data_IF_005412471078
#
_entry.id   IF_005412471078
#
_cell.length_a   1.000
_cell.length_b   1.000
_cell.length_c   1.000
_cell.angle_alpha   90.00
_cell.angle_beta   90.00
_cell.angle_gamma   90.00
#
_symmetry.space_group_name_H-M   'P 1'
#
loop_
_entity.id
_entity.type
_entity.pdbx_description
1 polymer ?
#
# COMPACT_ATOMS: atom_id res chain seq x y z
N UNK A 1 30.60 29.53 -33.54
CA UNK A 1 29.34 28.56 -32.07
C UNK A 1 28.67 27.81 -32.75
N UNK A 2 29.50 26.38 -31.70
CA UNK A 2 29.02 24.94 -32.12
C UNK A 2 27.91 24.90 -31.13
N UNK A 3 26.90 24.86 -31.35
CA UNK A 3 25.49 24.39 -30.01
C UNK A 3 25.80 23.41 -29.72
N UNK A 4 26.40 22.73 -28.59
CA UNK A 4 26.27 21.20 -28.17
C UNK A 4 24.44 21.07 -27.38
N UNK A 5 24.06 20.67 -28.33
CA UNK A 5 22.47 20.09 -27.66
C UNK A 5 22.82 18.99 -27.00
N UNK A 6 22.87 19.38 -25.71
CA UNK A 6 22.86 18.17 -24.53
C UNK A 6 20.88 17.99 -24.41
N UNK A 7 21.32 16.70 -25.47
CA UNK A 7 19.90 15.51 -25.76
C UNK A 7 19.92 15.08 -24.20
N UNK A 8 19.24 15.40 -22.94
CA UNK A 8 18.94 15.31 -21.91
C UNK A 8 17.97 14.15 -22.14
N UNK A 9 18.82 12.20 -21.69
CA UNK A 9 18.05 11.05 -22.13
C UNK A 9 16.92 11.66 -20.55
N UNK A 10 15.88 11.38 -20.53
CA UNK A 10 15.31 11.06 -19.20
C UNK A 10 15.52 9.47 -19.04
N UNK A 11 16.03 8.62 -18.19
CA UNK A 11 16.11 7.40 -17.74
C UNK A 11 14.77 7.48 -17.04
N UNK A 12 13.93 6.95 -17.54
CA UNK A 12 12.48 6.54 -17.13
C UNK A 12 12.85 5.24 -16.37
N UNK A 13 13.17 5.06 -14.97
CA UNK A 13 13.84 4.01 -14.39
C UNK A 13 13.05 2.76 -14.38
N UNK A 14 13.32 1.41 -15.08
CA UNK A 14 11.97 0.61 -15.69
C UNK A 14 12.11 -0.38 -14.34
N UNK A 15 10.84 -1.08 -13.92
CA UNK A 15 10.35 -1.80 -13.16
C UNK A 15 11.37 -2.67 -13.28
N UNK A 16 11.87 -3.48 -12.26
CA UNK A 16 12.63 -4.90 -12.10
C UNK A 16 11.94 -6.09 -11.56
N UNK A 17 11.71 -7.00 -11.96
CA UNK A 17 10.77 -7.75 -11.08
C UNK A 17 11.88 -8.58 -9.72
N UNK A 18 11.14 -8.86 -8.88
CA UNK A 18 12.10 -8.70 -7.12
C UNK A 18 11.77 -10.19 -7.17
N UNK A 19 10.14 -10.59 -7.02
CA UNK A 19 9.43 -12.06 -6.67
C UNK A 19 8.36 -12.15 -7.94
N UNK A 20 8.35 -13.14 -8.39
CA UNK A 20 7.04 -14.47 -8.43
C UNK A 20 6.86 -15.23 -7.91
N UNK A 21 5.70 -15.12 -7.18
CA UNK A 21 5.51 -16.38 -6.22
C UNK A 21 4.20 -16.94 -5.78
N UNK A 22 3.70 -17.62 -5.58
CA UNK A 22 1.65 -17.73 -4.65
C UNK A 22 1.13 -16.56 -5.21
N UNK A 23 1.14 -16.51 -6.80
CA UNK A 23 0.12 -15.63 -6.95
C UNK A 23 0.37 -13.95 -7.16
N UNK A 24 1.62 -13.51 -6.07
CA UNK A 24 1.76 -12.48 -6.40
C UNK A 24 3.02 -12.19 -6.68
N UNK A 25 3.14 -11.04 -7.71
CA UNK A 25 4.62 -10.64 -8.63
C UNK A 25 5.23 -9.08 -7.60
N UNK A 26 5.85 -8.61 -7.26
CA UNK A 26 7.18 -7.64 -6.82
C UNK A 26 8.07 -7.06 -7.64
N UNK A 27 7.62 -5.86 -8.43
CA UNK A 27 8.56 -5.07 -9.02
C UNK A 27 8.98 -4.14 -7.94
N UNK A 28 10.27 -3.81 -7.86
CA UNK A 28 10.72 -2.59 -7.72
C UNK A 28 11.83 -1.59 -8.64
N UNK A 29 11.74 -0.50 -8.65
CA UNK A 29 12.79 0.72 -9.20
C UNK A 29 13.46 2.03 -8.54
N UNK A 30 14.51 2.44 -8.50
CA UNK A 30 14.62 3.35 -7.90
C UNK A 30 14.10 4.96 -8.24
N UNK A 31 13.96 5.77 -7.62
CA UNK A 31 13.66 7.20 -7.35
C UNK A 31 14.29 8.31 -7.40
N UNK A 32 14.95 8.82 -8.38
CA UNK A 32 15.87 10.18 -8.50
C UNK A 32 15.51 10.96 -7.03
N UNK A 33 16.55 10.86 -6.49
CA UNK A 33 16.45 11.96 -4.82
C UNK A 33 16.33 10.91 -4.01
N UNK A 34 16.11 9.78 -4.34
CA UNK A 34 15.94 8.85 -2.74
C UNK A 34 16.87 7.51 -2.80
N UNK A 35 17.59 7.27 -1.89
CA UNK A 35 18.31 5.75 -1.31
C UNK A 35 17.39 4.28 -1.17
N UNK A 36 15.75 4.66 -1.24
CA UNK A 36 15.15 4.25 -0.80
C UNK A 36 14.03 3.92 -2.39
N UNK A 37 13.91 2.46 -2.25
CA UNK A 37 13.40 2.18 -3.84
C UNK A 37 11.83 2.14 -3.95
N UNK A 38 10.75 2.68 -4.56
CA UNK A 38 9.97 2.43 -5.15
C UNK A 38 9.77 0.93 -5.47
N UNK A 39 8.50 0.33 -4.68
CA UNK A 39 7.75 -0.80 -4.93
C UNK A 39 6.67 -0.61 -5.71
N UNK A 40 6.27 -2.12 -6.44
CA UNK A 40 4.80 -2.06 -7.01
C UNK A 40 4.89 -3.73 -6.75
N UNK A 41 3.76 -4.08 -6.08
CA UNK A 41 2.99 -5.66 -5.68
C UNK A 41 1.93 -5.62 -6.87
N UNK A 42 1.98 -6.72 -7.19
CA UNK A 42 0.36 -7.35 -7.77
C UNK A 42 0.08 -8.45 -7.70
N UNK A 43 -1.13 -8.37 -7.69
CA UNK A 43 -2.32 -9.99 -7.42
C UNK A 43 -2.88 -9.88 -7.93
N UNK A 44 -4.23 -10.97 -8.21
CA UNK A 44 -5.19 -11.51 -8.43
C UNK A 44 -6.62 -12.04 -7.26
N UNK A 45 -7.42 -11.82 -6.62
CA UNK A 45 -7.96 -12.20 -5.65
C UNK A 45 -9.45 -12.64 -6.09
N UNK A 46 -10.29 -13.75 -6.05
CA UNK A 46 -11.79 -14.23 -6.04
C UNK A 46 -12.71 -12.95 -5.17
N UNK A 47 -13.35 -11.98 -5.04
CA UNK A 47 -13.69 -11.09 -4.38
C UNK A 47 -14.77 -10.13 -5.25
N UNK A 48 -15.05 -9.31 -3.98
CA UNK A 48 -15.66 -7.84 -4.55
C UNK A 48 -14.52 -6.66 -4.31
N UNK A 49 -15.38 -5.23 -4.78
CA UNK A 49 -14.75 -3.88 -4.60
C UNK A 49 -14.71 -3.60 -3.02
N UNK A 50 -16.35 -3.86 -2.54
CA UNK A 50 -16.61 -3.47 -1.48
C UNK A 50 -16.40 -4.43 -0.08
N UNK A 51 -15.94 -5.43 -0.05
CA UNK A 51 -15.45 -6.74 0.42
C UNK A 51 -13.59 -6.17 0.80
N UNK A 52 -12.95 -6.00 -0.63
CA UNK A 52 -11.78 -5.29 -0.62
C UNK A 52 -11.28 -4.07 0.75
N UNK A 53 -12.30 -2.99 0.63
CA UNK A 53 -12.29 -1.87 0.85
C UNK A 53 -12.59 -1.96 2.59
N UNK A 54 -13.76 -2.61 2.85
CA UNK A 54 -13.91 -2.84 4.17
C UNK A 54 -12.85 -3.53 4.90
N UNK A 55 -12.33 -4.80 4.85
CA UNK A 55 -10.94 -4.72 5.15
C UNK A 55 -9.67 -3.87 5.28
N UNK A 56 -9.65 -2.90 4.78
CA UNK A 56 -9.16 -1.60 5.18
C UNK A 56 -9.83 -0.75 6.18
N UNK A 57 -10.70 -0.54 6.21
CA UNK A 57 -11.52 -0.11 7.28
C UNK A 57 -11.39 -0.86 8.37
N UNK A 58 -11.80 -2.34 8.32
CA UNK A 58 -11.33 -3.00 10.02
C UNK A 58 -9.93 -2.41 10.76
N UNK A 59 -9.91 -1.79 11.30
CA UNK A 59 -8.79 -1.19 12.14
C UNK A 59 -8.12 -2.17 13.29
N UNK A 60 -9.31 -2.61 13.91
CA UNK A 60 -9.36 -3.84 14.62
C UNK A 60 -8.35 -5.20 13.90
N UNK A 61 -8.81 -5.80 13.21
CA UNK A 61 -7.69 -6.70 12.38
C UNK A 61 -6.94 -6.34 11.18
N UNK A 62 -6.46 -4.96 10.92
CA UNK A 62 -5.57 -4.67 9.92
C UNK A 62 -3.96 -5.10 10.36
N UNK A 63 -3.90 -5.21 11.83
CA UNK A 63 -2.50 -6.30 12.17
C UNK A 63 -2.60 -7.50 11.31
N UNK A 64 -3.75 -8.11 11.19
CA UNK A 64 -3.73 -10.00 10.80
C UNK A 64 -3.57 -9.93 9.36
N UNK A 65 -3.26 -8.84 8.23
CA UNK A 65 -2.74 -9.18 7.20
C UNK A 65 -1.85 -7.74 6.61
N UNK A 66 -2.15 -6.90 7.35
CA UNK A 66 -1.08 -6.06 6.92
C UNK A 66 0.82 -6.40 7.06
N UNK A 67 1.47 -6.54 6.66
CA UNK A 67 2.52 -7.11 6.97
C UNK A 67 3.64 -5.54 8.26
N UNK A 68 3.83 -6.48 8.96
CA UNK A 68 4.42 -5.89 10.18
C UNK A 68 3.78 -4.95 11.10
N UNK A 69 2.15 -4.73 10.57
CA UNK A 69 1.61 -3.40 11.33
C UNK A 69 1.40 -4.36 12.43
N UNK A 70 1.67 -4.15 13.74
CA UNK A 70 0.93 -4.52 15.07
C UNK A 70 0.47 -3.89 15.89
N UNK A 71 -0.31 -2.48 15.00
CA UNK A 71 -1.61 -1.86 15.44
C UNK A 71 -1.55 -0.88 14.72
N UNK A 72 -3.28 -0.83 14.23
CA UNK A 72 -4.11 0.16 13.66
C UNK A 72 -5.09 0.70 14.45
N UNK A 73 -5.22 2.02 14.23
CA UNK A 73 -6.55 2.86 14.76
C UNK A 73 -6.64 4.00 13.43
N UNK A 74 -8.57 4.15 13.42
CA UNK A 74 -8.64 5.36 13.10
C UNK A 74 -8.56 6.73 14.00
N UNK A 75 -7.79 7.52 13.50
CA UNK A 75 -7.79 8.91 14.08
C UNK A 75 -8.98 9.78 13.88
N UNK A 76 -9.45 10.15 12.39
CA UNK A 76 -10.25 10.72 12.20
C UNK A 76 -10.83 10.14 10.88
N UNK A 77 -12.44 10.51 11.03
CA UNK A 77 -13.01 10.21 9.68
C UNK A 77 -13.62 10.88 9.22
N UNK A 78 -13.26 11.46 8.04
CA UNK A 78 -13.74 12.38 7.17
C UNK A 78 -15.10 12.44 6.39
N UNK A 79 -15.42 11.03 5.92
CA UNK A 79 -16.43 10.74 4.91
C UNK A 79 -16.02 9.28 4.85
N UNK A 80 -17.01 8.49 4.02
CA UNK A 80 -16.66 7.22 3.80
C UNK A 80 -15.67 6.25 3.27
N UNK A 81 -15.47 7.89 2.81
CA UNK A 81 -14.21 7.63 1.42
C UNK A 81 -12.96 8.17 1.69
N UNK A 82 -13.14 8.80 2.51
CA UNK A 82 -12.02 9.70 3.31
C UNK A 82 -11.39 9.37 4.84
N UNK A 83 -10.28 9.19 5.37
CA UNK A 83 -10.02 9.48 6.29
C UNK A 83 -8.41 9.76 6.76
N UNK A 84 -8.28 9.35 8.01
CA UNK A 84 -7.08 9.08 8.55
C UNK A 84 -6.77 8.08 9.40
N UNK A 85 -5.94 7.04 9.34
CA UNK A 85 -5.26 6.09 10.31
C UNK A 85 -3.96 6.20 10.75
N UNK A 86 -3.88 5.85 11.96
CA UNK A 86 -2.63 5.73 12.64
C UNK A 86 -1.95 3.85 12.22
N UNK A 87 -0.89 3.91 11.88
CA UNK A 87 -0.36 2.43 11.73
C UNK A 87 1.47 2.40 12.59
N UNK A 88 1.22 1.60 13.81
CA UNK A 88 2.44 0.72 14.28
C UNK A 88 2.82 -0.19 13.60
N UNK A 89 4.05 0.18 12.88
CA UNK A 89 4.90 -0.78 12.44
C UNK A 89 6.20 -1.87 13.11
N UNK A 90 6.07 -2.85 13.59
CA UNK A 90 6.83 -3.39 14.32
C UNK A 90 8.09 -3.89 13.58
N UNK A 91 9.47 -3.64 14.01
CA UNK A 91 10.99 -4.02 13.27
C UNK A 91 11.82 -4.71 14.10
N UNK A 92 12.30 -5.62 13.50
CA UNK A 92 13.16 -6.76 14.23
C UNK A 92 14.37 -5.71 15.13
N UNK A 93 14.54 -5.95 16.28
CA UNK A 93 15.21 -5.90 17.15
C UNK A 93 17.06 -5.74 16.68
N UNK A 94 17.85 -5.11 16.84
CA UNK A 94 17.86 -3.80 17.60
C UNK A 94 17.44 -2.41 16.84
N UNK A 95 16.54 -2.37 15.72
CA UNK A 95 16.08 -1.31 15.16
C UNK A 95 14.60 -1.07 15.63
N UNK A 96 14.50 0.50 15.96
CA UNK A 96 13.52 1.18 16.51
C UNK A 96 12.22 0.87 15.73
N UNK A 97 10.94 0.68 16.34
CA UNK A 97 9.55 0.17 15.72
C UNK A 97 9.55 1.68 14.61
N UNK A 98 8.55 2.27 13.65
CA UNK A 98 8.19 2.80 12.97
C UNK A 98 6.82 3.11 13.26
N UNK A 99 5.69 4.22 13.18
CA UNK A 99 4.89 4.61 12.94
C UNK A 99 4.41 5.55 12.27
N UNK A 100 3.12 5.50 11.52
CA UNK A 100 2.62 6.43 10.47
C UNK A 100 1.69 6.73 10.69
N UNK A 101 0.89 8.51 9.69
CA UNK A 101 -0.35 8.48 10.33
C UNK A 101 -0.71 8.97 8.83
N UNK A 102 -1.82 8.21 8.18
CA UNK A 102 -1.67 8.25 6.49
C UNK A 102 -3.02 8.87 6.55
N UNK A 103 -3.07 9.79 5.70
CA UNK A 103 -4.23 10.33 5.10
C UNK A 103 -4.84 9.41 3.66
N UNK A 104 -5.82 8.99 3.71
CA UNK A 104 -6.51 8.03 2.60
C UNK A 104 -7.19 8.47 2.38
N UNK A 105 -7.21 8.55 0.80
CA UNK A 105 -8.57 8.90 -0.30
C UNK A 105 -9.12 7.83 -0.91
N UNK A 106 -10.14 7.80 -1.20
CA UNK A 106 -11.14 6.33 -2.22
C UNK A 106 -11.79 7.53 -2.94
N UNK A 107 -11.34 6.80 -4.33
CA UNK A 107 -12.19 6.84 -6.07
C UNK A 107 -12.58 5.93 -6.52
N UNK A 108 -13.71 5.95 -7.25
CA UNK A 108 -13.74 4.58 -8.47
C UNK A 108 -13.93 5.78 -9.59
N UNK A 109 -13.89 5.12 -10.67
CA UNK A 109 -14.11 5.52 -11.67
C UNK A 109 -15.35 5.30 -12.46
N UNK A 110 -16.45 6.07 -12.71
CA UNK A 110 -18.17 5.49 -12.69
C UNK A 110 -18.14 4.71 -14.70
N UNK A 111 -17.17 4.78 -14.94
CA UNK A 111 -17.06 4.00 -16.43
C UNK A 111 -16.26 2.20 -16.15
N UNK A 112 -15.35 1.87 -15.21
CA UNK A 112 -14.25 0.93 -15.73
C UNK A 112 -14.05 0.37 -14.02
N UNK A 113 -15.60 1.01 -13.30
CA UNK A 113 -15.69 0.84 -11.44
C UNK A 113 -14.57 0.52 -11.05
N UNK A 114 -12.78 0.73 -11.50
CA UNK A 114 -11.65 0.96 -10.66
C UNK A 114 -11.74 1.49 -9.76
N UNK A 115 -11.27 1.19 -8.61
CA UNK A 115 -11.52 1.97 -7.53
C UNK A 115 -9.63 2.03 -6.48
N UNK A 116 -9.35 3.34 -6.62
CA UNK A 116 -8.27 3.85 -6.22
C UNK A 116 -7.94 4.20 -4.61
N UNK A 117 -7.28 3.77 -4.28
CA UNK A 117 -6.73 4.15 -2.60
C UNK A 117 -5.62 4.95 -2.60
N UNK A 118 -5.73 5.92 -2.45
CA UNK A 118 -4.34 7.02 -2.56
C UNK A 118 -4.09 7.01 -0.75
N UNK A 119 -2.92 6.62 -0.96
CA UNK A 119 -2.30 6.69 0.77
C UNK A 119 -0.92 8.20 0.46
N UNK A 120 -1.25 9.24 1.77
CA UNK A 120 -0.14 9.91 2.03
C UNK A 120 -0.05 9.81 3.60
N UNK A 121 1.29 9.62 4.14
CA UNK A 121 1.88 10.45 5.50
C UNK A 121 1.87 11.64 5.54
N UNK A 122 0.91 11.82 6.67
CA UNK A 122 0.85 13.80 7.37
C UNK A 122 1.26 13.32 8.95
N UNK A 123 2.06 14.75 9.29
CA UNK A 123 2.43 14.95 10.64
C UNK A 123 1.55 15.80 11.02
N UNK A 124 1.52 15.49 12.76
CA UNK A 124 1.05 16.67 13.52
C UNK A 124 -0.23 16.33 13.97
N UNK A 125 -0.98 15.28 13.81
CA UNK A 125 -2.41 14.37 14.08
C UNK A 125 -2.25 13.79 15.43
N UNK A 126 -0.77 13.13 15.46
CA UNK A 126 -1.08 11.76 16.94
C UNK A 126 0.42 12.37 17.70
N UNK A 127 0.69 12.64 18.60
CA UNK A 127 1.74 12.89 19.99
C UNK A 127 2.97 11.67 19.45
N UNK A 128 4.09 11.87 19.54
CA UNK A 128 5.25 11.25 19.56
C UNK A 128 4.80 10.13 20.88
N UNK A 129 5.47 8.88 20.14
CA UNK A 129 4.82 7.81 21.20
C UNK A 129 6.82 6.65 21.60
N UNK A 130 7.63 7.53 21.04
CA UNK A 130 8.64 6.70 21.21
C UNK A 130 9.53 5.74 20.11
N UNK A 131 8.33 6.08 18.35
CA UNK A 131 8.78 5.24 17.64
C UNK A 131 9.73 6.39 16.27
N UNK A 132 10.46 5.72 15.08
CA UNK A 132 10.52 6.63 14.35
C UNK A 132 9.04 7.07 13.30
N UNK A 133 8.54 7.91 13.43
CA UNK A 133 7.90 8.52 12.78
C UNK A 133 7.90 8.71 11.27
N UNK A 134 7.58 8.07 10.07
CA UNK A 134 7.97 8.20 8.54
C UNK A 134 7.18 8.92 8.11
N UNK A 135 7.67 10.10 7.68
CA UNK A 135 7.56 11.69 7.27
C UNK A 135 7.04 11.46 5.66
N UNK A 136 7.59 10.23 5.05
CA UNK A 136 7.98 10.45 3.59
C UNK A 136 7.00 9.13 3.29
N UNK A 137 5.36 9.24 2.66
CA UNK A 137 5.24 7.64 2.18
C UNK A 137 3.99 8.55 1.45
N UNK A 138 4.06 7.65 0.17
CA UNK A 138 3.36 7.93 -1.01
C UNK A 138 3.36 6.88 -1.73
N UNK A 139 1.82 6.55 -1.43
CA UNK A 139 1.28 5.18 -2.55
C UNK A 139 -0.23 5.24 -2.84
N UNK A 140 -0.58 4.10 -3.33
CA UNK A 140 -1.75 3.67 -3.59
C UNK A 140 -2.26 2.03 -3.92
N UNK A 141 -3.42 1.68 -3.57
CA UNK A 141 -3.75 0.38 -3.79
C UNK A 141 -5.16 0.77 -4.80
N UNK A 142 -4.81 0.50 -6.01
CA UNK A 142 -5.63 -0.02 -7.53
C UNK A 142 -6.09 -1.19 -7.32
N UNK A 143 -7.96 -0.82 -7.37
CA UNK A 143 -8.50 -2.31 -7.63
C UNK A 143 -9.34 -2.46 -9.00
N UNK A 144 -8.61 -3.26 -9.81
CA UNK A 144 -9.32 -3.52 -10.49
C UNK A 144 -10.74 -4.27 -10.94
N UNK A 145 -11.89 -4.65 -11.15
CA UNK A 145 -12.59 -5.66 -11.28
C UNK A 145 -12.53 -6.03 -12.30
N UNK A 146 -12.60 -7.59 -12.63
CA UNK A 146 -12.90 -8.22 -13.67
C UNK A 146 -13.85 -9.25 -13.57
N UNK A 147 -14.24 -10.09 -14.80
CA UNK A 147 -15.49 -10.83 -14.78
C UNK A 147 -15.21 -12.14 -13.82
N UNK A 148 -16.31 -12.75 -13.60
CA UNK A 148 -16.55 -13.98 -13.09
C UNK A 148 -16.16 -13.58 -11.45
N UNK A 149 -16.31 -12.67 -10.99
CA UNK A 149 -16.23 -11.74 -9.49
C UNK A 149 -14.50 -12.27 -9.12
N UNK A 150 -13.65 -11.75 -10.11
CA UNK A 150 -12.26 -11.67 -10.10
C UNK A 150 -12.04 -9.81 -9.70
N UNK A 151 -10.84 -9.18 -8.52
CA UNK A 151 -10.24 -7.92 -8.86
C UNK A 151 -8.53 -8.12 -8.90
N UNK A 152 -8.04 -7.77 -9.36
CA UNK A 152 -6.85 -7.55 -10.28
C UNK A 152 -6.23 -6.26 -8.96
N UNK A 153 -5.53 -6.40 -8.46
CA UNK A 153 -4.96 -5.53 -7.10
C UNK A 153 -3.38 -5.14 -7.40
N UNK A 154 -3.27 -3.75 -7.51
CA UNK A 154 -2.25 -3.22 -7.64
C UNK A 154 -1.82 -2.40 -6.04
N UNK A 155 -0.66 -2.67 -5.81
CA UNK A 155 -0.15 -2.03 -4.01
C UNK A 155 1.35 -1.33 -4.87
N UNK A 156 1.35 0.34 -5.03
CA UNK A 156 2.36 0.69 -5.24
C UNK A 156 2.63 1.80 -3.91
N UNK A 157 3.86 2.00 -3.21
CA UNK A 157 3.90 2.49 -2.79
C UNK A 157 5.33 3.49 -2.44
N UNK A 158 6.10 4.38 -2.95
CA UNK A 158 7.64 5.14 -2.18
C UNK A 158 7.46 5.13 -0.51
N UNK A 159 7.93 4.47 0.12
CA UNK A 159 8.27 4.40 1.31
C UNK A 159 8.91 4.72 2.32
N UNK A 160 9.39 5.86 2.71
CA UNK A 160 10.97 6.21 3.49
C UNK A 160 10.48 6.01 4.90
N UNK A 161 11.27 4.76 5.63
CA UNK A 161 11.34 4.21 6.98
C UNK A 161 11.78 5.44 7.80
N UNK A 162 12.94 6.28 7.38
CA UNK A 162 12.71 7.59 8.48
C UNK A 162 14.71 7.03 8.91
N UNK A 163 15.16 7.93 10.06
CA UNK A 163 15.94 7.27 10.76
C UNK A 163 17.20 6.30 10.12
N UNK A 164 18.10 5.51 10.73
CA UNK A 164 19.06 4.72 10.54
C UNK A 164 18.53 3.65 9.76
N UNK A 165 18.47 3.10 8.86
CA UNK A 165 18.25 2.22 7.77
C UNK A 165 18.98 0.99 7.46
N UNK A 166 19.01 0.11 8.09
CA UNK A 166 19.89 -0.90 7.69
C UNK A 166 19.51 -1.79 6.33
N UNK A 167 19.81 -2.63 5.74
CA UNK A 167 19.59 -3.52 4.57
C UNK A 167 18.04 -4.21 5.28
N UNK A 168 18.14 -4.77 6.04
CA UNK A 168 16.73 -5.43 6.47
C UNK A 168 15.84 -5.04 6.41
N UNK A 169 15.96 -3.52 6.65
CA UNK A 169 14.44 -1.97 7.11
C UNK A 169 14.61 -1.83 5.69
N UNK A 170 15.51 -1.66 4.41
CA UNK A 170 15.16 -1.61 3.46
C UNK A 170 14.30 -2.61 2.43
N UNK A 171 14.68 -3.65 2.66
CA UNK A 171 13.90 -5.42 2.30
C UNK A 171 12.63 -5.70 3.15
N UNK A 172 12.58 -5.22 3.92
CA UNK A 172 11.30 -5.39 4.86
C UNK A 172 10.06 -4.16 4.24
N UNK A 173 10.16 -2.89 3.80
CA UNK A 173 9.92 -1.81 3.20
C UNK A 173 9.58 -1.87 1.76
N UNK A 174 10.62 -2.25 0.80
CA UNK A 174 10.48 -2.71 -0.20
C UNK A 174 10.21 -3.80 -1.13
N UNK A 175 10.26 -5.24 -0.65
CA UNK A 175 10.18 -5.97 -0.41
C UNK A 175 9.28 -6.94 -0.24
N UNK A 176 9.12 -7.04 1.28
CA UNK A 176 8.44 -7.87 2.15
C UNK A 176 6.76 -7.14 2.52
N UNK A 177 6.90 -6.08 2.26
CA UNK A 177 5.86 -5.46 2.66
C UNK A 177 4.67 -5.23 1.53
N UNK A 178 4.96 -5.38 0.20
CA UNK A 178 4.39 -5.74 -0.89
C UNK A 178 4.17 -7.15 -0.96
N UNK A 179 4.40 -7.87 -1.00
CA UNK A 179 4.34 -9.27 -0.79
C UNK A 179 3.67 -9.84 -0.09
N UNK A 180 3.71 -9.62 1.21
CA UNK A 180 2.88 -10.71 2.88
C UNK A 180 2.17 -9.88 2.58
N UNK A 181 1.85 -8.35 2.39
CA UNK A 181 0.98 -7.78 2.36
C UNK A 181 -0.40 -8.37 1.32
N UNK A 182 0.09 -8.31 0.13
CA UNK A 182 -0.90 -9.03 -0.86
C UNK A 182 -1.37 -10.38 -0.74
N UNK A 183 -0.04 -11.12 -0.05
CA UNK A 183 -0.21 -12.72 -0.24
C UNK A 183 -1.58 -12.84 1.15
N UNK A 184 -1.44 -11.89 2.33
CA UNK A 184 -2.01 -12.51 3.41
C UNK A 184 -3.80 -11.33 3.01
N UNK A 185 -3.75 -10.54 2.31
CA UNK A 185 -5.30 -10.30 1.67
C UNK A 185 -5.62 -11.12 0.99
N UNK A 186 -5.35 -11.87 -0.32
CA UNK A 186 -5.43 -13.03 -1.02
C UNK A 186 -6.53 -14.25 0.06
N UNK A 187 -5.06 -14.35 0.88
CA UNK A 187 -5.77 -15.83 1.54
C UNK A 187 -6.78 -15.22 2.54
N UNK A 188 -6.72 -13.80 2.97
CA UNK A 188 -8.20 -13.98 3.96
C UNK A 188 -9.24 -13.26 2.83
N UNK A 189 -9.58 -13.18 1.73
CA UNK A 189 -10.53 -12.83 0.89
C UNK A 189 -11.12 -14.43 -0.10
N UNK A 190 -9.96 -15.19 0.26
CA UNK A 190 -10.10 -16.38 -0.15
C UNK A 190 -10.14 -17.27 0.78
N UNK A 191 -10.39 -17.11 2.06
CA UNK A 191 -10.05 -18.10 3.10
C UNK A 191 -11.78 -18.75 3.17
N UNK A 192 -11.84 -19.79 3.45
CA UNK A 192 -13.03 -20.93 4.12
C UNK A 192 -13.92 -20.12 5.12
N UNK A 193 -15.46 -19.39 4.79
CA UNK A 193 -16.09 -18.65 5.48
C UNK A 193 -16.09 -17.13 5.66
N UNK A 194 -15.17 -16.40 4.62
CA UNK A 194 -15.01 -15.36 4.48
C UNK A 194 -16.22 -14.74 3.72
N UNK A 195 -17.51 -14.02 3.77
CA UNK A 195 -18.50 -13.18 3.85
C UNK A 195 -18.55 -11.88 3.49
N UNK A 196 -18.86 -11.91 1.97
CA UNK A 196 -18.44 -10.88 0.98
C UNK A 196 -19.55 -10.03 1.31
N UNK A 197 -19.15 -8.52 1.61
CA UNK A 197 -19.86 -7.55 1.98
C UNK A 197 -20.09 -6.06 0.82
N UNK A 198 -20.66 -5.31 1.15
CA UNK A 198 -21.07 -4.01 -0.44
C UNK A 198 -21.13 -2.62 0.61
N UNK A 199 -20.38 -1.80 -0.53
CA UNK A 199 -20.57 -0.78 0.05
C UNK A 199 -21.60 -0.11 -1.15
N UNK A 200 -22.53 0.83 -0.35
CA UNK A 200 -23.63 1.65 -1.34
C UNK A 200 -22.88 2.69 -1.76
N UNK A 201 -21.82 3.23 -1.92
CA UNK A 201 -21.06 4.13 -2.39
C UNK A 201 -19.96 3.37 -3.80
N UNK A 202 -19.90 2.05 -3.59
CA UNK A 202 -19.42 1.61 -4.49
C UNK A 202 -20.26 0.74 -5.53
N UNK A 203 -19.46 0.88 -6.52
CA UNK A 203 -20.55 -0.16 -8.30
C UNK A 203 -19.60 -1.12 -8.07
N UNK A 204 -20.38 -2.30 -8.33
CA UNK A 204 -19.23 -3.70 -8.63
C UNK A 204 -19.34 -3.58 -9.99
N UNK A 205 -18.45 -4.44 -10.35
CA UNK A 205 -18.66 -4.90 -12.05
C UNK A 205 -19.55 -5.74 -11.97
N UNK A 206 -21.20 -5.54 -13.10
CA UNK A 206 -22.57 -6.50 -13.51
C UNK A 206 -21.30 -7.71 -13.97
#
# INVERSE_FOLDING_TARGET
MVLFSLKTQAYSQSWKVKEFKNGVTVYTRSIAGSDVEEFKGETTVKTNLGSLLNIFEDFKNYPNWAYNCSYAERVKKVSANEGYAYNLLEMSWPVTNRDVVIHYVIKQDPQTKVVLLTLNAVNGFVPDKGNVRMTNLKGFYQFTPKPNGYVHIVYQAHSDPGGYVPSSVVNAFVYDAPYYTLLNLKKKVESPGFVKSYRKEIQELQ
#
